data_IF_106286686550
#
_entry.id   IF_106286686550
#
_cell.length_a   1.000
_cell.length_b   1.000
_cell.length_c   1.000
_cell.angle_alpha   90.00
_cell.angle_beta   90.00
_cell.angle_gamma   90.00
#
_symmetry.space_group_name_H-M   'P 1'
#
loop_
_entity.id
_entity.type
_entity.pdbx_description
1 polymer ?
#
# COMPACT_ATOMS: atom_id res chain seq x y z
N UNK A 1 5.98 22.40 13.40
CA UNK A 1 5.62 21.42 13.23
C UNK A 1 4.65 21.64 14.82
N UNK A 2 3.22 20.91 14.55
CA UNK A 2 2.46 21.21 15.64
C UNK A 2 2.83 20.59 16.75
N UNK A 3 2.87 21.50 18.02
CA UNK A 3 2.83 20.65 19.04
C UNK A 3 1.32 20.31 19.39
N UNK A 4 1.14 19.14 19.14
CA UNK A 4 -0.37 18.38 19.28
C UNK A 4 -0.56 17.40 20.22
N UNK A 5 -1.66 17.31 20.83
CA UNK A 5 -2.24 16.16 21.59
C UNK A 5 -2.93 15.47 20.91
N UNK A 6 -2.42 13.98 20.89
CA UNK A 6 -3.14 13.27 20.33
C UNK A 6 -4.19 12.28 21.38
N UNK A 7 -5.86 12.75 20.82
CA UNK A 7 -7.12 11.68 22.19
C UNK A 7 -7.33 11.15 21.48
N UNK A 8 -8.14 10.32 22.21
CA UNK A 8 -8.74 8.99 21.62
C UNK A 8 -10.11 8.27 22.59
N UNK A 9 -10.98 7.80 21.96
CA UNK A 9 -12.18 7.20 22.57
C UNK A 9 -12.08 5.57 21.82
N UNK A 10 -12.61 4.49 22.73
CA UNK A 10 -13.02 3.18 22.15
C UNK A 10 -14.36 3.69 21.64
N UNK A 11 -14.94 3.04 20.57
CA UNK A 11 -16.30 3.25 20.39
C UNK A 11 -16.98 1.60 20.03
N UNK A 12 -15.78 0.68 20.10
CA UNK A 12 -16.35 -0.99 19.85
C UNK A 12 -14.95 -1.34 20.67
N UNK A 13 -15.41 -2.63 21.61
CA UNK A 13 -14.76 -3.74 21.90
C UNK A 13 -15.15 -4.83 22.01
N UNK A 14 -15.85 -5.65 21.58
CA UNK A 14 -17.24 -6.78 21.63
C UNK A 14 -16.44 -8.13 20.66
N UNK A 15 -17.06 -9.09 21.36
CA UNK A 15 -16.94 -10.30 20.81
C UNK A 15 -18.28 -10.81 20.80
N UNK A 16 -19.01 -11.31 19.31
CA UNK A 16 -20.30 -11.62 19.40
C UNK A 16 -19.71 -12.42 18.76
N UNK A 17 -20.90 -13.87 19.46
CA UNK A 17 -21.22 -15.52 19.15
C UNK A 17 -22.10 -15.99 18.72
N UNK A 18 -22.46 -16.08 17.51
CA UNK A 18 -23.68 -16.66 16.29
C UNK A 18 -23.54 -18.27 16.79
N UNK A 19 -24.54 -19.04 17.38
CA UNK A 19 -24.33 -20.70 17.05
C UNK A 19 -25.22 -20.88 15.70
N UNK A 20 -24.75 -21.93 14.83
CA UNK A 20 -25.48 -22.00 13.41
C UNK A 20 -25.34 -23.91 13.74
N UNK A 21 -26.01 -24.63 12.70
CA UNK A 21 -25.58 -26.06 12.87
C UNK A 21 -25.52 -26.31 11.27
N UNK A 22 -24.28 -27.53 11.35
CA UNK A 22 -23.97 -27.70 9.97
C UNK A 22 -24.22 -29.69 10.16
N UNK A 23 -24.36 -30.04 8.87
CA UNK A 23 -24.36 -31.70 8.51
C UNK A 23 -23.19 -32.39 8.96
N UNK A 24 -22.90 -33.31 9.16
CA UNK A 24 -22.12 -34.46 9.69
C UNK A 24 -22.90 -35.83 9.04
N UNK A 25 -21.77 -36.52 9.45
CA UNK A 25 -22.11 -38.17 8.61
C UNK A 25 -21.42 -39.14 10.10
N UNK A 26 -22.11 -40.02 10.16
CA UNK A 26 -21.50 -40.89 10.70
C UNK A 26 -21.60 -42.72 10.32
N UNK A 27 -20.75 -43.50 9.82
CA UNK A 27 -21.11 -44.74 9.61
C UNK A 27 -21.97 -45.55 10.37
N UNK A 28 -22.97 -46.55 10.65
CA UNK A 28 -23.90 -47.10 10.90
C UNK A 28 -23.37 -48.58 10.53
N UNK A 29 -22.73 -49.21 9.92
CA UNK A 29 -22.30 -50.78 9.79
C UNK A 29 -20.69 -50.68 10.02
N UNK A 30 -20.34 -51.58 10.29
CA UNK A 30 -18.77 -52.05 10.15
C UNK A 30 -18.05 -51.53 8.86
N UNK A 31 -18.41 -51.73 7.83
CA UNK A 31 -18.08 -51.65 5.93
C UNK A 31 -18.36 -49.99 6.03
N UNK A 32 -18.95 -49.43 6.20
CA UNK A 32 -19.52 -47.95 6.42
C UNK A 32 -20.30 -48.19 4.74
N UNK A 33 -20.88 -48.74 4.12
CA UNK A 33 -21.77 -49.14 3.61
C UNK A 33 -23.22 -47.99 3.82
N UNK A 34 -23.42 -47.95 5.28
CA UNK A 34 -24.54 -46.83 5.40
C UNK A 34 -24.64 -45.88 6.45
N UNK A 35 -24.42 -44.79 6.13
CA UNK A 35 -24.16 -43.25 6.48
C UNK A 35 -25.74 -42.54 7.07
N UNK A 36 -25.70 -42.23 8.65
CA UNK A 36 -26.73 -41.53 8.99
C UNK A 36 -26.42 -39.97 9.34
N UNK A 37 -26.52 -39.30 8.40
CA UNK A 37 -26.90 -37.86 8.94
C UNK A 37 -27.32 -36.94 10.57
N UNK A 38 -26.22 -36.33 11.39
CA UNK A 38 -26.30 -35.28 11.98
C UNK A 38 -26.09 -34.05 11.81
N UNK A 39 -26.57 -33.07 12.77
CA UNK A 39 -26.60 -32.08 13.03
C UNK A 39 -25.43 -32.23 14.19
N UNK A 40 -24.65 -30.96 13.67
CA UNK A 40 -23.54 -30.36 15.09
C UNK A 40 -24.03 -29.01 15.19
N UNK A 41 -23.81 -28.77 16.71
CA UNK A 41 -23.60 -27.65 17.06
C UNK A 41 -22.18 -26.71 16.80
N UNK A 42 -21.92 -25.49 15.90
CA UNK A 42 -21.25 -24.88 15.55
C UNK A 42 -20.78 -23.08 16.10
N UNK A 43 -20.53 -22.44 16.44
CA UNK A 43 -20.07 -21.04 16.58
C UNK A 43 -19.40 -20.16 15.78
N UNK A 44 -19.87 -18.91 15.11
CA UNK A 44 -19.11 -18.00 14.48
C UNK A 44 -18.67 -16.96 15.39
N UNK A 45 -17.49 -16.85 15.91
CA UNK A 45 -17.23 -15.50 16.96
C UNK A 45 -16.55 -14.25 15.39
N UNK A 46 -17.04 -13.18 16.13
CA UNK A 46 -17.25 -12.02 15.53
C UNK A 46 -16.25 -10.69 16.68
N UNK A 47 -15.07 -10.93 16.42
CA UNK A 47 -14.45 -9.86 17.16
C UNK A 47 -14.72 -8.37 16.00
N UNK A 48 -14.83 -7.25 16.93
CA UNK A 48 -14.86 -5.95 16.29
C UNK A 48 -14.22 -4.85 17.50
N UNK A 49 -13.70 -4.16 17.20
CA UNK A 49 -12.36 -3.13 17.02
C UNK A 49 -12.59 -1.97 16.95
N UNK A 50 -12.91 -0.63 17.59
CA UNK A 50 -13.20 0.49 16.73
C UNK A 50 -12.88 1.65 17.85
N UNK A 51 -12.27 2.84 17.58
CA UNK A 51 -11.89 3.78 18.38
C UNK A 51 -11.59 5.21 17.49
N UNK A 52 -11.82 6.43 17.73
CA UNK A 52 -12.02 7.55 17.47
C UNK A 52 -10.33 7.85 17.67
N UNK A 53 -9.57 8.71 16.59
CA UNK A 53 -8.53 9.23 16.70
C UNK A 53 -8.49 10.82 16.54
N UNK A 54 -8.25 11.91 17.61
CA UNK A 54 -7.87 12.97 17.25
C UNK A 54 -7.18 13.97 17.50
N UNK A 55 -6.19 15.15 16.59
CA UNK A 55 -5.29 15.68 16.67
C UNK A 55 -5.86 17.00 17.11
N UNK A 56 -5.66 17.75 19.04
CA UNK A 56 -5.40 18.98 18.73
C UNK A 56 -4.08 19.59 18.91
N UNK A 57 -4.51 20.98 17.82
CA UNK A 57 -3.94 21.96 18.02
C UNK A 57 -3.67 22.49 19.32
N UNK A 58 -2.33 22.62 19.91
CA UNK A 58 -2.25 23.04 21.82
C UNK A 58 -2.37 24.61 21.24
N UNK A 59 -1.76 25.16 20.92
CA UNK A 59 -1.91 26.74 20.12
C UNK A 59 -3.12 26.90 20.10
N UNK A 60 -4.15 26.23 19.57
CA UNK A 60 -5.38 26.80 19.36
C UNK A 60 -6.39 26.29 19.45
N UNK A 61 -6.28 25.30 20.40
CA UNK A 61 -7.35 24.62 20.59
C UNK A 61 -8.28 23.51 19.42
N UNK A 62 -7.72 23.50 18.66
CA UNK A 62 -8.57 22.98 17.23
C UNK A 62 -8.61 21.88 16.94
N UNK A 63 -9.03 21.24 16.58
CA UNK A 63 -9.41 19.44 16.39
C UNK A 63 -8.69 19.65 14.74
N UNK A 64 -7.71 19.18 14.52
CA UNK A 64 -6.70 19.63 13.13
C UNK A 64 -6.89 18.25 12.30
N UNK A 65 -7.39 16.98 13.09
CA UNK A 65 -7.83 15.88 12.66
C UNK A 65 -8.96 14.77 13.76
N UNK A 66 -9.75 14.22 12.70
CA UNK A 66 -10.36 13.64 13.56
C UNK A 66 -10.59 12.40 12.63
N UNK A 67 -10.96 10.81 12.78
CA UNK A 67 -11.46 10.30 11.88
C UNK A 67 -11.45 8.62 13.18
N UNK A 68 -12.02 7.89 12.78
CA UNK A 68 -12.83 6.58 12.91
C UNK A 68 -11.99 5.35 12.32
N UNK A 69 -11.07 4.77 13.08
CA UNK A 69 -10.01 3.29 13.27
C UNK A 69 -11.12 2.34 13.32
N UNK A 70 -11.00 1.15 12.33
CA UNK A 70 -11.67 0.11 12.72
C UNK A 70 -10.60 -1.17 12.67
N UNK A 71 -11.06 -2.29 13.29
CA UNK A 71 -10.64 -3.83 12.69
C UNK A 71 -11.59 -4.82 12.65
N UNK A 72 -11.46 -5.76 12.48
CA UNK A 72 -12.53 -6.78 12.74
C UNK A 72 -12.09 -8.62 12.32
N UNK A 73 -12.27 -9.18 12.72
CA UNK A 73 -11.74 -10.60 12.34
C UNK A 73 -12.87 -11.75 13.14
N UNK A 74 -13.12 -12.72 12.54
CA UNK A 74 -14.19 -13.47 12.68
C UNK A 74 -13.11 -15.17 12.85
N UNK A 75 -13.79 -15.98 13.41
CA UNK A 75 -13.37 -17.22 13.60
C UNK A 75 -14.59 -17.89 13.39
N UNK A 76 -14.46 -19.23 13.54
CA UNK A 76 -15.20 -20.40 13.48
C UNK A 76 -14.79 -21.98 14.26
N UNK A 77 -16.14 -22.25 15.04
CA UNK A 77 -15.20 -23.85 15.54
C UNK A 77 -16.38 -24.57 15.93
N UNK A 78 -16.79 -25.52 16.35
CA UNK A 78 -17.85 -26.64 16.03
C UNK A 78 -17.33 -27.19 17.18
N UNK A 79 -18.47 -28.61 18.31
CA UNK A 79 -18.42 -28.85 19.14
C UNK A 79 -17.43 -30.42 19.06
N UNK A 80 -17.31 -30.56 17.56
CA UNK A 80 -16.09 -32.05 17.15
C UNK A 80 -15.26 -31.76 16.90
N UNK A 81 -14.19 -30.21 17.15
CA UNK A 81 -13.44 -29.71 16.41
C UNK A 81 -12.59 -30.14 17.63
N UNK A 82 -12.63 -30.27 18.79
CA UNK A 82 -11.22 -30.55 19.99
C UNK A 82 -10.99 -29.05 20.25
N UNK A 83 -11.27 -27.89 19.21
CA UNK A 83 -10.41 -26.86 19.30
C UNK A 83 -10.78 -25.68 19.28
N UNK A 84 -11.02 -24.62 20.26
CA UNK A 84 -12.23 -23.39 20.61
C UNK A 84 -11.25 -22.33 20.55
N UNK A 85 -11.35 -21.60 19.08
CA UNK A 85 -10.81 -19.98 19.26
C UNK A 85 -11.03 -19.13 20.02
N UNK A 86 -10.01 -18.75 21.08
CA UNK A 86 -9.70 -17.63 21.86
C UNK A 86 -10.66 -16.40 21.70
N UNK A 87 -11.44 -15.72 22.18
CA UNK A 87 -12.18 -14.61 22.16
C UNK A 87 -11.17 -13.50 22.11
N UNK A 88 -9.97 -13.42 23.10
CA UNK A 88 -9.42 -12.66 23.44
C UNK A 88 -8.00 -12.32 22.22
N UNK A 89 -7.84 -14.10 21.69
CA UNK A 89 -7.18 -14.03 20.69
C UNK A 89 -7.87 -13.03 19.24
N UNK A 90 -8.60 -13.07 18.79
CA UNK A 90 -9.43 -12.79 17.75
C UNK A 90 -9.77 -11.19 17.77
N UNK A 91 -10.03 -10.50 19.31
CA UNK A 91 -10.21 -8.95 19.73
C UNK A 91 -8.48 -8.67 19.82
N UNK A 92 -7.33 -9.12 19.85
CA UNK A 92 -6.25 -8.65 19.77
C UNK A 92 -5.83 -8.40 18.21
N UNK A 93 -6.08 -9.36 17.84
CA UNK A 93 -6.36 -9.44 16.27
C UNK A 93 -6.84 -7.91 15.48
N UNK A 94 -7.69 -7.96 15.69
CA UNK A 94 -9.03 -6.72 15.33
C UNK A 94 -8.65 -5.39 16.16
N UNK A 95 -7.77 -5.36 17.41
CA UNK A 95 -6.85 -4.40 17.84
C UNK A 95 -5.67 -3.78 16.78
N UNK A 96 -4.83 -4.95 16.69
CA UNK A 96 -4.04 -4.55 15.89
C UNK A 96 -4.09 -4.44 13.93
N UNK A 97 -4.72 -4.64 13.88
CA UNK A 97 -5.66 -4.24 12.41
C UNK A 97 -6.00 -2.89 12.87
N UNK A 98 -6.95 -2.57 13.58
CA UNK A 98 -6.99 -0.80 13.65
C UNK A 98 -5.76 -0.07 13.98
N UNK A 99 -4.82 -0.76 14.91
CA UNK A 99 -3.60 0.10 15.56
C UNK A 99 -2.90 0.53 13.77
N UNK A 100 -2.56 -0.68 13.11
CA UNK A 100 -2.01 -0.72 12.30
C UNK A 100 -2.46 0.45 10.44
N UNK A 101 -3.77 0.42 10.70
CA UNK A 101 -4.60 1.77 10.27
C UNK A 101 -4.32 2.62 10.63
N UNK A 102 -4.09 3.19 12.14
CA UNK A 102 -3.96 4.50 12.31
C UNK A 102 -2.28 5.05 12.70
N UNK A 103 -1.91 4.04 12.67
CA UNK A 103 -0.20 4.30 12.54
C UNK A 103 0.01 4.38 11.06
N UNK A 104 -0.58 4.50 10.03
CA UNK A 104 -0.61 4.44 8.37
C UNK A 104 -1.26 6.40 8.59
N UNK A 105 -1.65 6.58 9.14
CA UNK A 105 -2.04 7.59 8.99
C UNK A 105 -1.46 9.31 9.80
N UNK A 106 0.14 8.24 10.47
CA UNK A 106 0.07 8.80 11.38
C UNK A 106 2.06 9.26 11.28
N UNK A 107 2.65 8.09 10.86
CA UNK A 107 3.72 7.61 10.48
C UNK A 107 3.90 7.61 9.18
N UNK A 108 5.03 8.60 8.28
CA UNK A 108 5.68 7.80 7.05
C UNK A 108 6.26 6.38 6.90
N UNK A 109 5.28 5.36 6.58
CA UNK A 109 5.95 4.36 6.29
C UNK A 109 6.70 4.43 4.80
N UNK A 110 8.30 3.94 5.15
CA UNK A 110 8.63 3.52 3.89
C UNK A 110 8.11 2.48 3.13
N UNK A 111 7.30 2.82 2.14
CA UNK A 111 6.87 2.00 0.98
C UNK A 111 8.16 2.02 0.28
N UNK A 112 8.32 0.33 0.08
CA UNK A 112 9.31 0.22 -0.98
C UNK A 112 8.56 -0.43 -2.14
N UNK A 113 8.97 0.70 -3.10
CA UNK A 113 8.70 0.46 -4.74
C UNK A 113 9.18 0.09 -5.71
N UNK A 114 9.51 -1.15 -6.57
CA UNK A 114 10.18 -1.28 -7.36
C UNK A 114 10.15 -0.66 -8.58
N UNK A 115 10.64 0.69 -8.63
CA UNK A 115 10.53 1.47 -10.08
C UNK A 115 10.90 0.25 -11.35
N UNK A 116 10.44 -0.23 -12.35
CA UNK A 116 10.83 -0.70 -13.38
C UNK A 116 11.98 0.32 -14.05
N UNK A 117 12.72 0.09 -14.81
CA UNK A 117 13.52 1.58 -15.84
C UNK A 117 13.22 0.46 -17.03
N UNK A 118 12.92 1.30 -17.95
CA UNK A 118 12.71 0.50 -19.55
C UNK A 118 14.22 0.67 -20.24
N UNK A 119 14.35 0.00 -20.49
CA UNK A 119 15.33 -1.06 -21.16
C UNK A 119 15.90 -0.80 -22.68
N UNK A 120 14.75 -0.18 -22.95
CA UNK A 120 14.52 0.05 -25.12
C UNK A 120 14.16 1.29 -25.29
N UNK A 121 15.09 2.18 -26.37
CA UNK A 121 15.19 3.50 -26.65
C UNK A 121 14.74 3.33 -27.85
N UNK A 122 13.28 3.94 -28.69
CA UNK A 122 13.19 3.96 -30.11
C UNK A 122 13.43 5.14 -30.47
N UNK A 123 13.48 5.31 -31.74
CA UNK A 123 13.77 6.72 -32.55
C UNK A 123 15.46 7.35 -32.25
N UNK A 124 16.16 6.29 -31.52
CA UNK A 124 17.29 6.70 -31.57
C UNK A 124 18.42 5.89 -32.07
N UNK A 125 19.54 6.14 -32.70
CA UNK A 125 20.43 5.43 -33.86
C UNK A 125 21.68 5.66 -33.17
N UNK A 126 22.66 4.87 -34.08
CA UNK A 126 24.08 5.02 -33.60
C UNK A 126 24.73 5.36 -32.23
N UNK A 127 26.02 6.10 -32.30
CA UNK A 127 26.09 5.82 -31.00
C UNK A 127 25.78 6.13 -30.21
N UNK A 128 24.58 7.26 -30.18
CA UNK A 128 23.69 7.58 -28.83
C UNK A 128 22.77 6.22 -28.35
N UNK A 129 22.32 5.42 -29.25
CA UNK A 129 21.85 4.42 -28.97
C UNK A 129 22.95 3.28 -27.99
N UNK A 130 24.07 3.37 -28.55
CA UNK A 130 24.94 2.58 -27.82
C UNK A 130 25.01 2.89 -26.55
N UNK A 131 25.17 4.14 -26.29
CA UNK A 131 25.34 4.94 -25.16
C UNK A 131 24.12 5.21 -24.28
N UNK A 132 23.04 4.67 -24.60
CA UNK A 132 21.77 4.56 -23.84
C UNK A 132 22.24 3.20 -23.20
N UNK A 133 22.52 2.18 -24.27
CA UNK A 133 22.37 0.64 -23.76
C UNK A 133 23.71 0.69 -22.49
N UNK A 134 25.05 0.88 -22.76
CA UNK A 134 25.52 1.46 -21.90
C UNK A 134 25.28 1.69 -20.23
N UNK A 135 24.55 3.04 -20.79
CA UNK A 135 24.14 3.44 -19.42
C UNK A 135 23.24 2.74 -18.11
N UNK A 136 22.43 1.26 -19.34
CA UNK A 136 21.99 0.44 -18.25
C UNK A 136 22.85 -0.49 -17.82
N UNK A 137 23.87 -0.70 -17.81
CA UNK A 137 25.26 -1.13 -16.89
C UNK A 137 25.62 -0.90 -15.51
N UNK A 138 25.30 0.60 -15.54
CA UNK A 138 25.28 1.08 -14.20
C UNK A 138 24.21 0.84 -13.33
N UNK A 139 23.23 0.38 -13.76
CA UNK A 139 21.81 -0.18 -12.85
C UNK A 139 22.12 -1.64 -12.28
N UNK A 140 23.36 -2.62 -13.17
CA UNK A 140 23.65 -3.83 -12.57
C UNK A 140 24.99 -3.61 -11.50
N UNK A 141 25.60 -2.50 -11.16
CA UNK A 141 26.67 -2.08 -9.87
C UNK A 141 25.83 -0.68 -9.02
N UNK A 142 24.57 -0.89 -9.35
CA UNK A 142 23.20 0.01 -8.47
C UNK A 142 23.49 1.42 -8.66
N UNK A 143 24.41 2.03 -9.13
CA UNK A 143 25.00 2.95 -9.60
C UNK A 143 23.65 3.66 -10.72
N UNK A 144 22.59 4.17 -9.85
CA UNK A 144 21.42 4.96 -10.65
C UNK A 144 22.18 6.00 -11.18
N UNK A 145 22.72 6.75 -10.44
CA UNK A 145 23.24 8.29 -10.47
C UNK A 145 23.78 8.69 -11.98
N UNK A 146 25.00 7.66 -12.10
CA UNK A 146 25.47 7.60 -13.81
C UNK A 146 24.54 7.38 -14.73
N UNK A 147 23.73 6.81 -14.36
CA UNK A 147 22.94 5.84 -15.62
C UNK A 147 22.04 7.52 -15.59
N UNK A 148 21.30 7.96 -14.82
CA UNK A 148 20.44 9.45 -14.92
C UNK A 148 21.42 10.63 -15.28
N UNK A 149 23.01 10.59 -15.75
CA UNK A 149 23.41 11.69 -15.89
C UNK A 149 24.02 11.78 -17.52
N UNK A 150 23.98 10.37 -17.73
CA UNK A 150 23.56 9.98 -19.20
C UNK A 150 22.68 10.01 -19.98
N UNK A 151 20.96 10.10 -19.38
CA UNK A 151 20.25 10.04 -19.89
C UNK A 151 19.63 11.75 -20.03
N UNK A 152 20.08 12.46 -19.29
CA UNK A 152 19.80 13.41 -19.31
C UNK A 152 20.57 14.50 -20.08
N UNK A 153 21.82 14.18 -20.69
CA UNK A 153 22.44 13.99 -22.21
C UNK A 153 22.22 14.60 -22.96
N UNK A 154 21.39 12.02 -23.04
CA UNK A 154 20.37 12.09 -24.27
C UNK A 154 19.73 12.88 -23.90
N UNK A 155 18.67 13.16 -23.00
CA UNK A 155 17.45 13.97 -23.64
C UNK A 155 17.62 15.63 -24.18
N UNK A 156 18.50 16.17 -23.44
CA UNK A 156 19.37 17.36 -24.71
C UNK A 156 18.89 17.18 -26.27
N UNK A 157 19.52 16.05 -26.55
CA UNK A 157 19.25 15.93 -27.77
C UNK A 157 17.89 14.91 -28.56
N UNK A 158 17.59 14.36 -27.70
CA UNK A 158 16.24 14.04 -27.91
C UNK A 158 14.86 14.23 -26.41
N UNK A 159 14.59 15.40 -27.03
CA UNK A 159 13.54 15.78 -26.08
C UNK A 159 12.63 15.76 -25.70
N UNK A 160 12.02 14.56 -26.51
CA UNK A 160 10.58 14.20 -26.67
C UNK A 160 10.81 12.64 -26.22
N UNK A 161 11.64 12.11 -26.42
CA UNK A 161 12.21 10.34 -26.16
C UNK A 161 11.32 9.85 -25.12
N UNK A 162 10.15 9.15 -25.00
CA UNK A 162 9.30 8.61 -24.08
C UNK A 162 10.21 7.71 -22.95
N UNK A 163 11.12 6.99 -23.50
CA UNK A 163 12.09 6.37 -22.72
C UNK A 163 13.20 6.65 -21.40
N UNK A 164 13.30 8.41 -22.33
CA UNK A 164 14.63 9.08 -21.33
C UNK A 164 13.59 9.71 -20.45
N UNK A 165 12.41 10.30 -20.81
CA UNK A 165 11.68 11.24 -19.91
C UNK A 165 11.23 9.90 -19.00
N UNK A 166 10.70 8.91 -19.19
CA UNK A 166 10.15 8.24 -18.46
C UNK A 166 11.05 7.38 -17.05
N UNK A 167 12.63 7.30 -17.57
CA UNK A 167 13.75 7.08 -17.02
C UNK A 167 14.20 8.07 -16.18
N UNK A 168 14.15 9.47 -16.38
CA UNK A 168 14.57 10.45 -15.58
C UNK A 168 13.37 10.95 -14.44
N UNK A 169 12.00 10.61 -15.00
CA UNK A 169 11.33 10.67 -13.84
C UNK A 169 11.17 9.53 -12.73
N UNK A 170 11.84 9.01 -12.93
CA UNK A 170 12.13 7.46 -12.09
C UNK A 170 13.89 7.88 -11.20
N UNK A 171 14.64 8.98 -11.79
CA UNK A 171 16.00 10.01 -10.88
C UNK A 171 15.28 10.54 -10.04
N UNK A 172 14.22 11.72 -10.80
CA UNK A 172 14.15 12.82 -9.82
C UNK A 172 12.74 11.55 -8.41
N UNK A 173 12.12 11.22 -8.94
CA UNK A 173 11.48 10.09 -7.99
C UNK A 173 12.64 10.01 -7.00
N UNK A 174 13.45 8.83 -7.40
CA UNK A 174 14.40 8.43 -6.28
C UNK A 174 15.16 9.65 -5.48
N UNK A 175 15.24 10.42 -5.86
CA UNK A 175 15.49 11.81 -5.20
C UNK A 175 15.23 12.70 -4.12
N UNK A 176 13.60 12.10 -4.48
CA UNK A 176 12.45 12.84 -3.59
C UNK A 176 12.46 14.06 -4.17
N UNK A 177 12.90 14.60 -5.13
CA UNK A 177 12.23 15.65 -5.88
C UNK A 177 11.15 15.36 -6.73
N UNK A 178 9.79 15.10 -6.51
CA UNK A 178 8.62 14.68 -6.89
C UNK A 178 7.68 15.49 -7.87
N UNK A 179 8.41 16.68 -7.88
CA UNK A 179 8.14 17.72 -8.85
C UNK A 179 8.12 17.89 -9.81
N UNK A 180 9.44 17.73 -10.06
CA UNK A 180 10.51 17.31 -11.50
C UNK A 180 10.05 16.23 -12.10
N UNK A 181 9.90 14.46 -11.27
CA UNK A 181 9.31 13.56 -11.48
C UNK A 181 8.13 13.87 -12.59
N UNK A 182 7.07 14.38 -11.67
CA UNK A 182 5.43 14.65 -12.30
C UNK A 182 6.23 15.23 -13.42
N UNK A 183 6.89 15.98 -13.34
CA UNK A 183 7.01 17.00 -14.65
C UNK A 183 7.32 15.69 -15.88
N UNK A 184 8.42 15.55 -15.68
CA UNK A 184 9.02 14.25 -16.85
C UNK A 184 7.75 12.91 -17.30
N UNK A 185 7.15 12.19 -16.17
CA UNK A 185 6.52 11.42 -16.27
C UNK A 185 5.40 11.85 -17.20
N UNK A 186 4.47 12.73 -16.86
CA UNK A 186 3.32 13.83 -17.34
C UNK A 186 3.95 14.37 -18.77
N UNK A 187 4.93 14.38 -18.95
CA UNK A 187 5.80 14.65 -20.13
C UNK A 187 5.62 13.53 -21.17
N UNK A 188 6.14 12.05 -20.78
CA UNK A 188 6.06 11.18 -21.00
C UNK A 188 4.86 10.26 -21.24
N UNK A 189 4.20 10.69 -20.61
CA UNK A 189 2.01 10.58 -21.12
C UNK A 189 1.87 10.93 -21.76
N UNK A 190 1.99 12.22 -21.99
CA UNK A 190 1.44 13.32 -23.56
C UNK A 190 2.36 12.71 -24.90
N UNK A 191 2.90 12.40 -24.70
CA UNK A 191 3.63 11.85 -26.14
C UNK A 191 3.05 10.28 -26.37
N UNK A 192 2.52 9.44 -25.11
CA UNK A 192 2.19 7.92 -25.52
C UNK A 192 1.49 8.22 -26.81
N UNK A 193 1.73 7.04 -27.70
CA UNK A 193 -0.01 7.17 -28.77
C UNK A 193 -0.39 5.54 -28.65
N UNK A 194 0.35 5.17 -27.53
CA UNK A 194 -0.34 3.59 -26.95
C UNK A 194 -0.71 3.72 -25.17
N UNK A 195 -1.61 2.91 -24.45
CA UNK A 195 -1.20 3.00 -23.49
C UNK A 195 -0.24 2.30 -22.89
N UNK A 196 0.46 2.90 -21.91
CA UNK A 196 2.02 2.03 -21.50
C UNK A 196 1.65 2.35 -19.95
N UNK A 197 1.74 1.26 -19.73
CA UNK A 197 1.23 0.99 -17.92
C UNK A 197 2.40 1.45 -16.51
N UNK A 198 3.66 1.33 -17.63
CA UNK A 198 4.96 1.72 -16.53
C UNK A 198 4.67 2.77 -16.34
N UNK A 199 4.41 3.69 -17.31
CA UNK A 199 4.49 5.44 -16.83
C UNK A 199 2.92 5.79 -16.49
N UNK A 200 1.77 5.03 -16.66
CA UNK A 200 0.63 5.60 -15.81
C UNK A 200 1.02 5.35 -15.11
N UNK A 201 1.33 4.23 -14.10
CA UNK A 201 1.64 3.48 -12.68
C UNK A 201 2.49 4.31 -12.24
N UNK A 202 3.42 5.09 -12.98
CA UNK A 202 4.29 6.21 -12.14
C UNK A 202 4.11 7.55 -12.11
N UNK A 203 3.03 7.79 -13.23
CA UNK A 203 2.29 9.33 -12.62
C UNK A 203 0.73 9.40 -12.06
N UNK A 204 0.65 8.09 -11.42
CA UNK A 204 -0.32 7.96 -10.58
C UNK A 204 0.57 7.94 -9.16
N UNK A 205 1.56 7.16 -9.14
CA UNK A 205 2.11 7.32 -7.91
C UNK A 205 2.81 8.31 -7.65
N UNK A 206 3.49 9.11 -8.31
CA UNK A 206 4.13 10.63 -8.09
C UNK A 206 2.78 11.37 -7.80
N UNK A 207 1.77 11.31 -8.02
CA UNK A 207 0.84 12.21 -7.81
C UNK A 207 -0.07 12.23 -5.86
N UNK A 208 -0.15 10.78 -6.20
CA UNK A 208 -0.31 10.29 -4.63
C UNK A 208 0.68 10.82 -3.64
N UNK A 209 1.99 10.17 -4.00
CA UNK A 209 3.49 11.05 -3.14
C UNK A 209 3.01 12.68 -2.71
N UNK A 210 2.94 13.40 -4.16
CA UNK A 210 3.06 15.12 -3.86
C UNK A 210 2.03 15.18 -3.35
N UNK A 211 0.39 14.57 -2.68
CA UNK A 211 -0.73 14.42 -2.47
C UNK A 211 -0.29 14.14 -0.46
N UNK A 212 0.69 13.23 -0.47
CA UNK A 212 0.94 13.00 1.46
C UNK A 212 1.82 13.77 1.47
N UNK A 213 2.80 14.54 0.77
CA UNK A 213 3.54 15.61 1.00
C UNK A 213 2.90 16.80 1.31
N UNK A 214 2.18 17.20 0.69
CA UNK A 214 1.23 18.51 0.41
C UNK A 214 0.52 18.07 2.31
N UNK A 215 -0.04 16.94 2.28
CA UNK A 215 -0.79 16.98 3.41
C UNK A 215 0.13 16.68 4.84
N UNK A 216 1.47 16.25 4.82
CA UNK A 216 1.86 16.39 5.63
C UNK A 216 2.90 17.74 5.92
N UNK A 217 3.12 18.00 4.87
CA UNK A 217 3.44 19.96 5.28
C UNK A 217 2.30 20.93 5.75
N UNK A 218 0.91 20.48 5.60
CA UNK A 218 -0.28 21.14 6.33
C UNK A 218 -0.49 20.83 7.78
N UNK A 219 -0.19 19.55 8.01
CA UNK A 219 0.27 19.12 9.37
C UNK A 219 1.54 19.38 10.24
N UNK A 220 2.43 19.64 9.78
CA UNK A 220 3.44 20.54 9.75
C UNK A 220 4.10 22.02 10.21
N UNK A 221 3.22 23.16 9.18
CA UNK A 221 4.07 23.86 9.14
C UNK A 221 2.90 25.19 9.65
N UNK A 222 2.19 24.83 10.56
CA UNK A 222 1.25 25.78 11.35
C UNK A 222 2.26 25.12 12.60
#
# INVERSE_FOLDING_TARGET
>A
GVQGIWTGAVLKNNVNIYPFFEKRFKCIDDKCKRTKEYLIRCFRKEANFSFVAKLIDVATGEVVYSKEHKGGRYGRYCLDSGYVISSESLLQQAKNQAISNFLRDIAPYKTTYSVKIKEKIEEVAGEDKETFKNSLRWLESKDLNKACDIWEKLLEKYPNNITLLYNLGVCYETKSNLKDAYSFYKKAYNLLSKPDEDVINALKRVENLLKKQYLLKKVFKR
#
